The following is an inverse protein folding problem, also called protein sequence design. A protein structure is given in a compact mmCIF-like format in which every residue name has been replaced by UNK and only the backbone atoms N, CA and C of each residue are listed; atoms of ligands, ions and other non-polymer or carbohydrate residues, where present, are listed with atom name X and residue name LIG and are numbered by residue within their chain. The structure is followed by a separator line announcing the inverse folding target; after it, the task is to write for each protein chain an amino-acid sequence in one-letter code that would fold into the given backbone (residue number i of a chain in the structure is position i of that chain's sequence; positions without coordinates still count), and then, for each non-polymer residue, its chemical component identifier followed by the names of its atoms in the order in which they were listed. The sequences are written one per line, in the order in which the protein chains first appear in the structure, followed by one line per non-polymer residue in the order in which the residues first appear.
data_IF_799189884609
#
_entry.id   IF_799189884609
#
_cell.length_a   1.000
_cell.length_b   1.000
_cell.length_c   1.000
_cell.angle_alpha   90.00
_cell.angle_beta   90.00
_cell.angle_gamma   90.00
#
_symmetry.space_group_name_H-M   'P 1'
#
loop_
_entity.id
_entity.type
_entity.pdbx_description
1 polymer ?
#
# COMPACT_ATOMS: atom_id res chain seq x y z
N UNK A 1 7.59 -2.19 30.34
CA UNK A 1 8.32 -2.82 28.57
C UNK A 1 7.78 -1.70 27.95
N UNK A 2 8.46 -1.25 27.03
CA UNK A 2 7.57 -0.27 25.93
C UNK A 2 7.85 -1.23 24.61
N UNK A 3 6.23 -1.27 24.13
CA UNK A 3 6.09 -2.13 23.37
C UNK A 3 6.20 -1.25 21.87
N UNK A 4 6.45 -0.38 21.79
CA UNK A 4 6.42 0.65 20.54
C UNK A 4 7.70 0.42 19.37
N UNK A 5 8.24 -0.74 20.05
CA UNK A 5 9.20 -1.07 18.80
C UNK A 5 8.46 -2.46 17.96
N UNK A 6 7.12 -2.85 18.10
CA UNK A 6 6.39 -3.65 16.90
C UNK A 6 5.26 -2.66 16.72
N UNK A 7 5.60 -1.95 15.42
CA UNK A 7 4.43 -1.54 14.53
C UNK A 7 3.11 -2.69 14.38
N UNK A 8 2.56 -2.73 14.60
CA UNK A 8 0.72 -3.40 14.74
C UNK A 8 1.26 -4.17 12.67
N UNK A 9 1.47 -4.99 12.55
CA UNK A 9 1.61 -5.88 11.43
C UNK A 9 0.59 -5.56 10.05
N UNK A 10 -0.80 -5.25 11.11
CA UNK A 10 -1.85 -4.66 10.02
C UNK A 10 -1.92 -3.51 9.69
N UNK A 11 -1.27 -2.06 10.64
CA UNK A 11 -1.17 -1.14 10.58
C UNK A 11 0.57 -0.90 9.63
N UNK A 12 1.70 -1.80 10.12
CA UNK A 12 2.14 -1.64 8.68
C UNK A 12 2.02 -1.81 7.34
N UNK A 13 1.02 -2.70 7.12
CA UNK A 13 0.32 -2.85 5.87
C UNK A 13 -0.32 -2.55 5.25
N UNK A 14 -0.88 -1.37 6.02
CA UNK A 14 -2.20 -0.14 5.62
C UNK A 14 -0.86 1.12 5.29
N UNK A 15 -0.04 0.68 5.88
CA UNK A 15 0.97 1.97 5.62
C UNK A 15 1.72 1.89 4.45
N UNK A 16 1.87 0.55 3.95
CA UNK A 16 2.29 0.21 2.74
C UNK A 16 1.59 0.46 1.67
N UNK A 17 0.70 0.11 1.87
CA UNK A 17 -0.55 0.60 0.65
C UNK A 17 -0.61 1.64 0.37
N UNK A 18 -1.04 2.73 1.41
CA UNK A 18 -0.90 4.24 1.44
C UNK A 18 0.07 4.38 0.61
N UNK A 19 1.29 4.46 0.65
CA UNK A 19 2.68 4.55 -0.03
C UNK A 19 2.22 3.97 -1.50
N UNK A 20 1.54 2.87 -1.89
CA UNK A 20 1.30 2.54 -3.37
C UNK A 20 0.25 3.40 -3.89
N UNK A 21 -0.80 4.22 -3.31
CA UNK A 21 -1.16 5.08 -3.92
C UNK A 21 -1.06 5.70 -3.85
N UNK A 22 -0.18 6.24 -3.08
CA UNK A 22 0.37 7.96 -3.30
C UNK A 22 1.20 7.72 -4.86
N UNK A 23 1.83 6.51 -5.35
CA UNK A 23 2.44 6.54 -6.48
C UNK A 23 1.92 6.78 -7.37
N UNK A 24 0.62 6.31 -7.34
CA UNK A 24 -0.48 5.82 -8.09
C UNK A 24 -1.30 7.50 -8.63
N UNK A 25 -0.53 8.07 -7.48
CA UNK A 25 -1.59 9.75 -7.50
C UNK A 25 -0.50 10.92 -8.13
N UNK A 26 0.90 10.71 -8.03
CA UNK A 26 1.42 11.46 -8.52
C UNK A 26 1.95 11.34 -10.18
N UNK A 27 1.42 12.80 -10.37
CA UNK A 27 1.58 13.03 -11.69
C UNK A 27 2.29 13.42 -12.99
N UNK A 28 3.31 13.48 -12.10
CA UNK A 28 4.43 13.06 -13.26
C UNK A 28 4.69 11.21 -13.57
N UNK A 29 4.02 10.60 -12.77
CA UNK A 29 4.46 9.22 -13.08
C UNK A 29 2.89 8.70 -14.58
N UNK A 30 3.73 8.54 -15.74
CA UNK A 30 3.20 8.34 -16.93
C UNK A 30 1.69 7.34 -16.69
N UNK A 31 0.71 7.67 -17.19
CA UNK A 31 -0.94 6.92 -17.06
C UNK A 31 -0.92 5.61 -17.01
N UNK A 32 0.21 4.71 -17.95
CA UNK A 32 0.49 3.63 -17.70
C UNK A 32 0.84 3.07 -16.47
N UNK A 33 1.99 3.48 -16.07
CA UNK A 33 2.71 2.92 -14.96
C UNK A 33 1.62 3.75 -13.60
N UNK A 34 1.24 4.70 -13.23
CA UNK A 34 -0.22 4.91 -12.41
C UNK A 34 -1.56 3.44 -12.05
N UNK A 35 -1.61 3.10 -13.29
CA UNK A 35 -2.57 1.80 -13.38
C UNK A 35 -1.67 0.59 -12.53
N UNK A 36 -0.50 0.22 -13.06
CA UNK A 36 -0.08 -0.78 -12.54
C UNK A 36 0.03 -0.23 -10.91
N UNK A 37 0.60 0.69 -10.47
CA UNK A 37 0.25 0.64 -9.20
C UNK A 37 -1.01 0.53 -8.66
N UNK A 38 -1.87 0.95 -9.25
CA UNK A 38 -3.56 0.63 -8.81
C UNK A 38 -4.19 -0.70 -8.72
N UNK A 39 -3.74 -1.47 -9.71
CA UNK A 39 -3.31 -3.18 -9.99
C UNK A 39 -2.73 -3.63 -8.76
N UNK A 40 -1.19 -3.15 -8.10
CA UNK A 40 -1.20 -3.72 -7.17
C UNK A 40 -1.75 -3.51 -5.78
N UNK A 41 -2.59 -2.38 -5.80
CA UNK A 41 -2.92 -1.90 -4.35
C UNK A 41 -4.23 -3.02 -4.43
N UNK A 42 -5.05 -2.84 -5.68
CA UNK A 42 -6.40 -3.86 -5.47
C UNK A 42 -5.73 -5.43 -5.18
N UNK A 43 -4.68 -5.96 -5.74
CA UNK A 43 -4.13 -7.56 -5.27
C UNK A 43 -3.39 -7.05 -3.92
N UNK A 44 -2.64 -6.33 -3.24
CA UNK A 44 -2.73 -6.45 -1.59
C UNK A 44 -4.02 -6.16 -0.53
N UNK A 45 -4.80 -5.51 -1.34
CA UNK A 45 -5.94 -4.97 -0.70
C UNK A 45 -6.38 -6.51 -0.47
N UNK A 46 -6.93 -6.98 -1.64
CA UNK A 46 -7.66 -8.76 -1.61
C UNK A 46 -6.85 -9.44 -1.11
N UNK A 47 -5.74 -9.36 -0.40
CA UNK A 47 -4.86 -10.28 0.57
C UNK A 47 -5.10 -10.10 1.72
N UNK A 48 -5.39 -8.41 2.13
CA UNK A 48 -5.33 -8.38 3.49
C UNK A 48 -6.96 -8.75 3.75
N UNK A 49 -7.98 -8.76 3.11
CA UNK A 49 -9.24 -9.28 3.84
C UNK A 49 -9.23 -10.84 3.80
N UNK A 50 -8.86 -11.15 2.85
CA UNK A 50 -8.54 -12.93 2.76
C UNK A 50 -7.60 -13.30 2.46
N UNK A 51 -6.32 -12.88 2.95
CA UNK A 51 -5.15 -14.07 3.15
C UNK A 51 -4.84 -14.72 4.76
#
# INVERSE_FOLDING_TARGET
MDISFTQNRELSWLKFNERVLDEADEKDVELFERLKFFSIFDTNLEEFFYG
#
